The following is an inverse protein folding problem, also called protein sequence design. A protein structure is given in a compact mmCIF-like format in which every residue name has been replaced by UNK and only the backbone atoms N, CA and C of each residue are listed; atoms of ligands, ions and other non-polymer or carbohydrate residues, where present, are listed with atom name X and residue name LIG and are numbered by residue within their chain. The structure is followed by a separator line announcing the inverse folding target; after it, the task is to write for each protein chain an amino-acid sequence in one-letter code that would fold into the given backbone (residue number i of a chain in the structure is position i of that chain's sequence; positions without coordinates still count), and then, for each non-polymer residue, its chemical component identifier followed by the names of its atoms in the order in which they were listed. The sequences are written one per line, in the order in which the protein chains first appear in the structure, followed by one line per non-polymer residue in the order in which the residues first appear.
data_IF_244943163171
#
_entry.id   IF_244943163171
#
_cell.length_a   1.000
_cell.length_b   1.000
_cell.length_c   1.000
_cell.angle_alpha   90.00
_cell.angle_beta   90.00
_cell.angle_gamma   90.00
#
_symmetry.space_group_name_H-M   'P 1'
#
loop_
_entity.id
_entity.type
_entity.pdbx_description
1 polymer ?
#
# COMPACT_ATOMS: atom_id res chain seq x y z
N UNK A 1 -13.93 -15.16 0.51
CA UNK A 1 -13.72 -16.51 1.60
C UNK A 1 -13.01 -15.72 2.58
N UNK A 2 -13.42 -15.92 3.61
CA UNK A 2 -12.92 -14.69 5.09
C UNK A 2 -11.19 -16.14 5.80
N UNK A 3 -10.07 -15.74 4.86
CA UNK A 3 -9.54 -16.38 5.54
C UNK A 3 -8.77 -15.71 6.71
N UNK A 4 -9.79 -15.54 7.59
CA UNK A 4 -9.55 -15.29 9.29
C UNK A 4 -9.36 -16.21 9.98
N UNK A 5 -7.98 -16.79 9.65
CA UNK A 5 -7.80 -17.71 10.95
C UNK A 5 -7.84 -17.89 12.46
N UNK A 6 -9.32 -18.18 13.01
CA UNK A 6 -9.02 -18.10 14.38
C UNK A 6 -7.95 -18.65 14.41
N UNK A 7 -7.13 -18.31 15.91
CA UNK A 7 -5.99 -18.63 15.95
C UNK A 7 -6.22 -20.05 17.00
N UNK A 8 -7.12 -19.39 18.22
CA UNK A 8 -8.29 -20.48 18.94
C UNK A 8 -9.41 -19.51 19.45
N UNK A 9 -10.26 -20.76 19.85
CA UNK A 9 -11.41 -19.98 20.46
C UNK A 9 -11.13 -20.19 22.46
N UNK A 10 -9.94 -20.39 22.78
CA UNK A 10 -10.36 -20.15 24.01
C UNK A 10 -8.95 -19.92 24.99
N UNK A 11 -8.10 -19.58 25.60
CA UNK A 11 -7.21 -19.69 26.47
C UNK A 11 -6.77 -21.24 26.96
N UNK A 12 -7.97 -22.07 27.22
CA UNK A 12 -8.03 -23.03 28.12
C UNK A 12 -7.34 -24.08 27.49
N UNK A 13 -7.62 -23.96 25.90
CA UNK A 13 -7.12 -25.05 24.68
C UNK A 13 -5.81 -24.90 24.62
N UNK A 14 -5.32 -23.51 24.37
CA UNK A 14 -4.21 -23.31 24.59
C UNK A 14 -3.26 -23.88 25.13
N UNK A 15 -3.50 -23.78 26.68
CA UNK A 15 -3.15 -24.07 27.71
C UNK A 15 -2.78 -25.71 28.21
N UNK A 16 -3.65 -26.18 27.49
CA UNK A 16 -3.86 -27.56 27.26
C UNK A 16 -2.64 -28.02 25.98
N UNK A 17 -2.86 -27.73 25.02
CA UNK A 17 -1.98 -27.97 23.76
C UNK A 17 -0.37 -28.01 23.94
N UNK A 18 -0.32 -27.04 25.22
CA UNK A 18 1.41 -26.08 25.15
C UNK A 18 1.74 -26.81 26.58
N UNK A 19 0.85 -27.19 27.25
CA UNK A 19 1.14 -27.67 29.10
C UNK A 19 1.78 -26.89 30.09
N UNK A 20 1.01 -25.29 29.84
CA UNK A 20 1.43 -24.53 30.59
C UNK A 20 0.18 -23.96 31.27
N UNK A 21 0.44 -22.84 32.07
CA UNK A 21 -0.63 -22.41 32.93
C UNK A 21 -1.25 -21.38 31.95
N UNK A 22 -2.68 -21.30 32.80
CA UNK A 22 -3.50 -20.20 31.90
C UNK A 22 -3.37 -18.58 31.81
N UNK A 23 -2.26 -18.53 33.09
CA UNK A 23 -2.79 -16.98 33.31
C UNK A 23 -1.02 -16.74 32.50
N UNK A 24 0.19 -17.81 32.21
CA UNK A 24 1.42 -17.58 30.87
C UNK A 24 0.51 -17.33 29.88
N UNK A 25 -0.41 -18.13 29.27
CA UNK A 25 -1.02 -18.29 28.31
C UNK A 25 -1.80 -16.53 27.54
N UNK A 26 -2.77 -16.09 28.41
CA UNK A 26 -3.42 -14.39 29.12
C UNK A 26 -2.01 -13.61 28.84
N UNK A 27 -0.77 -13.91 29.06
CA UNK A 27 -0.16 -13.09 29.28
C UNK A 27 0.70 -12.58 28.28
N UNK A 28 1.02 -13.36 27.72
CA UNK A 28 1.25 -13.84 25.83
C UNK A 28 0.52 -13.44 24.96
N UNK A 29 -0.91 -13.54 25.48
CA UNK A 29 -1.97 -13.47 24.17
C UNK A 29 -1.82 -11.76 24.42
N UNK A 30 -2.43 -11.33 25.39
CA UNK A 30 -1.63 -10.05 25.70
C UNK A 30 -1.30 -8.87 24.99
N UNK A 31 0.16 -9.05 25.69
CA UNK A 31 1.26 -8.90 24.87
C UNK A 31 1.63 -8.91 23.26
N UNK A 32 0.84 -9.95 22.69
CA UNK A 32 0.63 -9.90 21.45
C UNK A 32 -0.52 -9.29 20.93
N UNK A 33 -1.26 -8.90 21.58
CA UNK A 33 -2.77 -8.23 21.59
C UNK A 33 -1.97 -6.23 21.68
N UNK A 34 -1.31 -6.58 22.65
CA UNK A 34 -0.20 -4.91 22.57
C UNK A 34 0.24 -4.75 21.74
N UNK A 35 1.16 -5.60 21.20
CA UNK A 35 1.80 -5.39 19.97
C UNK A 35 1.42 -5.29 18.71
N UNK A 36 -0.55 -5.61 18.61
CA UNK A 36 -0.91 -5.88 17.33
C UNK A 36 -0.47 -6.93 16.59
N UNK A 37 0.16 -7.54 16.74
CA UNK A 37 -0.24 -8.66 16.24
C UNK A 37 -1.45 -9.31 16.05
N UNK A 38 -2.28 -9.80 17.55
CA UNK A 38 -3.25 -10.17 17.77
C UNK A 38 -4.32 -9.05 18.13
N UNK A 39 -5.79 -9.58 17.59
CA UNK A 39 -6.83 -9.11 18.01
C UNK A 39 -8.08 -10.39 18.77
N UNK A 40 -8.61 -9.08 19.32
CA UNK A 40 -9.24 -10.09 20.71
C UNK A 40 -11.07 -9.07 20.18
N UNK A 41 -11.82 -10.27 20.19
CA UNK A 41 -13.32 -10.21 19.61
C UNK A 41 -13.92 -10.59 20.62
N UNK A 42 -14.64 -9.84 21.58
CA UNK A 42 -15.65 -9.92 22.67
C UNK A 42 -16.71 -11.17 21.80
N UNK A 43 -16.70 -12.49 22.89
CA UNK A 43 -17.29 -13.62 22.00
C UNK A 43 -17.21 -14.10 20.85
N UNK A 44 -16.13 -13.95 19.79
CA UNK A 44 -15.84 -14.63 18.68
C UNK A 44 -14.48 -15.07 18.79
N UNK A 45 -13.35 -14.95 20.05
CA UNK A 45 -12.48 -15.54 20.25
C UNK A 45 -10.70 -14.77 19.66
N UNK A 46 -9.72 -15.27 19.69
CA UNK A 46 -8.40 -14.46 19.36
C UNK A 46 -8.16 -14.59 17.42
N UNK A 47 -7.98 -13.48 16.51
CA UNK A 47 -7.70 -14.00 15.22
C UNK A 47 -6.03 -13.16 15.63
N UNK A 48 -5.75 -13.51 14.25
CA UNK A 48 -4.39 -13.00 13.66
C UNK A 48 -4.42 -11.84 13.37
N UNK A 49 -4.08 -10.76 13.17
CA UNK A 49 -4.31 -9.33 12.99
C UNK A 49 -3.02 -9.40 11.92
N UNK A 50 -3.43 -9.35 10.60
CA UNK A 50 -2.59 -9.23 9.46
C UNK A 50 -1.65 -8.18 9.23
N UNK A 51 -0.42 -8.40 9.41
CA UNK A 51 0.92 -7.42 9.45
C UNK A 51 0.10 -6.46 8.56
N UNK A 52 0.51 -5.15 9.24
CA UNK A 52 0.34 -3.67 8.45
C UNK A 52 1.53 -3.68 7.96
N UNK A 53 1.54 -3.36 6.53
CA UNK A 53 2.57 -3.14 5.15
C UNK A 53 3.66 -1.78 5.69
N UNK A 54 4.53 -1.85 6.27
CA UNK A 54 5.51 -0.73 6.38
C UNK A 54 6.08 -0.01 5.40
N UNK A 55 5.49 1.39 5.06
CA UNK A 55 6.45 1.92 4.03
C UNK A 55 7.40 2.57 4.25
N UNK A 56 8.47 1.99 3.58
CA UNK A 56 10.08 2.99 3.69
C UNK A 56 9.63 4.02 2.87
N UNK A 57 10.10 5.13 3.02
CA UNK A 57 10.74 6.66 2.72
C UNK A 57 11.90 6.18 1.15
N UNK A 58 11.31 5.44 0.78
CA UNK A 58 12.37 4.86 -0.98
C UNK A 58 11.19 4.85 -1.64
N UNK A 59 11.56 5.34 -2.96
CA UNK A 59 10.58 5.18 -4.37
C UNK A 59 10.73 4.00 -4.93
N UNK A 60 9.53 3.24 -4.64
CA UNK A 60 9.86 1.85 -4.68
C UNK A 60 8.51 1.60 -5.25
N UNK A 61 7.86 0.50 -6.28
CA UNK A 61 6.85 0.15 -6.96
C UNK A 61 5.88 -0.76 -5.79
N UNK A 62 4.71 -0.27 -5.41
CA UNK A 62 3.52 -1.40 -4.98
C UNK A 62 4.32 -3.03 -5.15
N UNK A 63 4.30 -3.18 -6.31
CA UNK A 63 5.03 -4.36 -6.71
C UNK A 63 6.16 -5.04 -5.65
N UNK A 64 7.29 -4.17 -5.90
CA UNK A 64 8.25 -4.15 -5.45
C UNK A 64 8.20 -4.53 -3.76
N UNK A 65 6.95 -3.55 -3.40
CA UNK A 65 7.05 -3.42 -1.98
C UNK A 65 6.60 -4.65 -1.60
N UNK A 66 5.35 -5.17 -1.87
CA UNK A 66 4.84 -6.69 -1.98
C UNK A 66 5.54 -7.82 -1.87
N UNK A 67 6.53 -7.86 -2.77
CA UNK A 67 7.43 -9.06 -2.91
C UNK A 67 8.70 -8.97 -1.90
N UNK A 68 8.79 -7.57 -1.35
CA UNK A 68 10.10 -7.23 -0.17
C UNK A 68 9.36 -8.09 0.89
N UNK A 69 8.20 -7.87 1.25
CA UNK A 69 7.42 -8.28 2.05
C UNK A 69 7.33 -9.66 2.01
N UNK A 70 7.39 -10.35 0.59
CA UNK A 70 6.77 -11.89 1.33
C UNK A 70 5.54 -12.23 0.57
N UNK A 71 5.13 -11.38 0.34
CA UNK A 71 3.91 -11.08 -0.53
C UNK A 71 3.75 -11.37 -1.97
N UNK A 72 2.54 -11.71 -2.72
CA UNK A 72 2.76 -11.76 -4.07
C UNK A 72 1.36 -10.47 -4.41
N UNK A 73 1.75 -9.64 -5.40
CA UNK A 73 1.21 -8.37 -5.75
C UNK A 73 0.41 -8.60 -6.34
N UNK A 74 -0.77 -7.82 -6.84
CA UNK A 74 -1.53 -8.47 -8.25
C UNK A 74 -2.33 -6.96 -8.10
N UNK A 75 -2.84 -7.01 -9.39
CA UNK A 75 -3.49 -5.77 -10.20
C UNK A 75 -4.93 -6.30 -10.92
N UNK A 76 -5.97 -5.49 -10.38
CA UNK A 76 -7.04 -5.53 -10.60
C UNK A 76 -7.32 -3.90 -11.54
N UNK A 77 -7.20 -3.64 -12.84
CA UNK A 77 -7.63 -2.81 -13.76
C UNK A 77 -9.00 -2.44 -13.72
N UNK A 78 -9.23 -1.48 -13.33
CA UNK A 78 -10.63 -0.89 -13.66
C UNK A 78 -11.23 0.01 -14.85
N UNK A 79 -9.83 0.65 -15.17
CA UNK A 79 -10.21 1.45 -16.10
C UNK A 79 -8.82 2.08 -16.43
N UNK A 80 -8.41 1.78 -17.96
CA UNK A 80 -6.99 2.55 -18.47
C UNK A 80 -7.22 2.95 -19.97
N UNK A 81 -6.77 4.38 -20.04
CA UNK A 81 -7.51 4.94 -21.35
C UNK A 81 -6.14 6.31 -21.88
N UNK A 82 -6.13 7.00 -22.89
CA UNK A 82 -5.34 8.18 -23.23
C UNK A 82 -6.47 9.31 -22.90
N UNK A 83 -6.39 10.24 -22.30
CA UNK A 83 -7.58 11.39 -22.16
C UNK A 83 -6.88 12.67 -21.81
N UNK A 84 -7.21 13.80 -22.09
CA UNK A 84 -6.55 15.17 -21.91
C UNK A 84 -6.26 15.10 -20.26
N UNK A 85 -5.30 15.70 -19.79
CA UNK A 85 -4.97 16.49 -18.75
C UNK A 85 -6.00 17.59 -17.99
N UNK A 86 -6.64 16.70 -17.20
CA UNK A 86 -7.64 18.28 -16.24
C UNK A 86 -6.63 19.13 -15.83
N UNK A 87 -6.96 20.36 -15.26
CA UNK A 87 -6.23 21.66 -14.89
C UNK A 87 -5.46 20.97 -13.96
N UNK A 88 -5.29 20.41 -12.65
CA UNK A 88 -5.31 19.97 -11.60
C UNK A 88 -4.26 18.78 -11.68
N UNK A 89 -4.19 17.76 -12.74
CA UNK A 89 -3.41 17.09 -13.08
C UNK A 89 -2.62 17.42 -13.79
N UNK A 90 -2.48 18.64 -14.78
CA UNK A 90 -1.52 18.89 -15.96
C UNK A 90 -0.66 20.04 -14.75
N UNK A 91 -1.19 20.81 -14.02
CA UNK A 91 0.04 21.44 -12.55
C UNK A 91 0.64 20.23 -11.95
N UNK A 92 0.48 19.17 -11.80
CA UNK A 92 1.11 18.20 -11.10
C UNK A 92 1.75 17.65 -11.99
N UNK A 93 2.06 17.75 -13.57
CA UNK A 93 2.82 17.05 -14.34
C UNK A 93 3.72 17.37 -15.13
N UNK A 94 3.78 19.11 -14.24
CA UNK A 94 4.16 20.24 -15.41
C UNK A 94 4.15 20.36 -16.82
N UNK A 95 2.67 19.77 -17.17
CA UNK A 95 2.01 20.08 -18.46
C UNK A 95 1.10 20.61 -18.52
N UNK A 96 1.10 21.43 -19.62
CA UNK A 96 -0.20 21.81 -20.36
C UNK A 96 -1.46 21.68 -20.15
N UNK A 97 -2.73 22.51 -19.27
CA UNK A 97 -4.18 21.39 -19.45
C UNK A 97 -4.79 21.28 -20.91
N UNK A 98 -4.96 19.82 -20.97
CA UNK A 98 -5.42 19.40 -21.87
C UNK A 98 -4.59 18.06 -23.32
N UNK A 99 -3.65 18.48 -22.88
CA UNK A 99 -2.14 17.68 -23.10
C UNK A 99 -2.33 15.84 -22.84
N UNK A 100 -2.48 15.11 -23.78
CA UNK A 100 -2.49 13.42 -23.41
C UNK A 100 -2.18 13.11 -22.08
N UNK A 101 -2.53 12.24 -21.74
CA UNK A 101 -2.64 11.85 -20.45
C UNK A 101 -2.66 10.17 -20.53
N UNK A 102 -1.93 9.05 -20.27
CA UNK A 102 -2.58 7.68 -19.92
C UNK A 102 -3.21 8.01 -18.69
N UNK A 103 -4.37 7.52 -18.43
CA UNK A 103 -5.04 7.42 -17.15
C UNK A 103 -5.26 5.92 -16.96
N UNK A 104 -4.74 5.49 -15.53
CA UNK A 104 -4.81 4.41 -15.05
C UNK A 104 -5.06 4.00 -13.80
N UNK A 105 -6.75 3.60 -14.07
CA UNK A 105 -7.97 3.48 -12.72
C UNK A 105 -7.83 1.98 -12.20
N UNK A 106 -6.98 1.57 -10.90
CA UNK A 106 -7.09 -0.02 -10.39
C UNK A 106 -7.01 -0.07 -8.96
N UNK A 107 -7.20 -1.53 -8.66
CA UNK A 107 -6.84 -2.29 -7.64
C UNK A 107 -5.99 -2.90 -7.31
N UNK A 108 -5.30 -2.25 -6.01
CA UNK A 108 -4.03 -3.06 -5.80
C UNK A 108 -4.10 -4.20 -4.71
N UNK A 109 -3.63 -5.23 -5.28
CA UNK A 109 -3.86 -6.31 -4.16
C UNK A 109 -2.39 -7.17 -3.53
N UNK A 110 -2.76 -7.59 -2.73
CA UNK A 110 -1.76 -8.59 -1.83
C UNK A 110 -2.38 -10.20 -1.23
N UNK A 111 -1.55 -10.96 -1.70
CA UNK A 111 -2.12 -12.61 -1.56
C UNK A 111 -3.31 -12.37 -2.24
N UNK A 112 -4.05 -11.83 -2.80
CA UNK A 112 -5.40 -11.68 -3.25
C UNK A 112 -6.46 -10.90 -2.33
N UNK A 113 -5.93 -9.98 -1.39
CA UNK A 113 -6.73 -9.50 -0.79
C UNK A 113 -6.47 -7.53 -1.40
N UNK A 114 -7.32 -6.99 -1.39
CA UNK A 114 -7.28 -5.40 -1.50
C UNK A 114 -6.99 -4.38 -0.58
N UNK A 115 -5.58 -3.85 -1.01
CA UNK A 115 -4.59 -3.42 0.23
C UNK A 115 -4.95 -1.88 -0.28
N UNK A 116 -5.19 -1.28 -1.45
CA UNK A 116 -5.36 0.08 -2.26
C UNK A 116 -5.79 0.32 -3.59
N UNK A 117 -6.54 1.30 -3.45
CA UNK A 117 -7.21 1.69 -4.54
C UNK A 117 -6.27 3.33 -5.27
N UNK A 118 -6.03 2.98 -6.41
CA UNK A 118 -4.65 3.80 -7.02
C UNK A 118 -5.52 4.07 -8.77
N UNK A 119 -5.71 6.21 -8.78
CA UNK A 119 -5.12 6.60 -10.40
C UNK A 119 -4.24 6.99 -10.16
N UNK A 120 -4.02 6.78 -11.45
CA UNK A 120 -1.92 7.43 -11.62
C UNK A 120 -2.21 7.82 -13.27
N UNK A 121 -1.74 9.06 -13.56
CA UNK A 121 -1.43 9.80 -14.58
C UNK A 121 -0.79 9.72 -15.18
N UNK A 122 0.50 9.80 -16.37
CA UNK A 122 1.69 9.54 -17.20
C UNK A 122 1.17 10.69 -18.38
N UNK A 123 2.20 11.39 -18.38
CA UNK A 123 2.33 12.15 -19.88
C UNK A 123 2.38 11.48 -21.03
N UNK A 124 1.37 11.65 -21.73
CA UNK A 124 1.84 10.50 -23.22
C UNK A 124 2.70 10.60 -23.67
N UNK A 125 3.40 11.78 -23.95
CA UNK A 125 4.97 12.23 -24.35
C UNK A 125 5.69 12.02 -23.85
N UNK A 126 5.79 11.25 -22.32
CA UNK A 126 7.19 10.66 -21.85
C UNK A 126 7.37 9.57 -21.92
N UNK A 127 5.81 8.62 -22.10
CA UNK A 127 5.98 6.73 -22.37
C UNK A 127 5.10 6.65 -23.80
N UNK A 128 4.72 7.07 -25.05
CA UNK A 128 3.63 7.08 -25.87
C UNK A 128 3.18 5.95 -25.60
N UNK A 129 3.80 4.96 -25.58
CA UNK A 129 3.74 3.44 -25.95
C UNK A 129 3.36 2.66 -24.53
N UNK A 130 3.08 3.26 -23.57
CA UNK A 130 2.74 2.40 -22.09
C UNK A 130 1.49 1.70 -22.06
N UNK A 131 0.17 1.72 -23.01
CA UNK A 131 -0.72 1.44 -22.99
C UNK A 131 -0.97 0.09 -24.33
N UNK A 132 0.05 0.02 -25.36
CA UNK A 132 -0.24 -0.64 -26.31
C UNK A 132 -0.43 -1.66 -25.76
N UNK A 133 0.03 -2.46 -24.88
CA UNK A 133 0.30 -3.84 -24.43
C UNK A 133 -1.21 -4.24 -23.64
N UNK A 134 -1.60 -3.27 -23.31
CA UNK A 134 -2.27 -3.21 -21.72
C UNK A 134 -1.51 -2.38 -20.61
N UNK A 135 -2.23 -2.88 -19.31
CA UNK A 135 -1.66 -2.09 -18.45
C UNK A 135 -0.18 -3.10 -17.93
N UNK A 136 0.88 -2.12 -18.04
CA UNK A 136 1.70 -3.61 -17.35
C UNK A 136 2.11 -3.65 -15.38
N UNK A 137 2.22 -4.68 -15.58
CA UNK A 137 1.99 -5.37 -14.12
C UNK A 137 2.91 -4.28 -12.44
N UNK A 138 3.82 -3.66 -13.04
CA UNK A 138 4.48 -2.47 -12.50
C UNK A 138 4.85 -1.35 -13.34
N UNK A 139 4.09 0.06 -13.21
CA UNK A 139 4.58 0.78 -14.28
C UNK A 139 6.10 1.22 -13.78
N UNK A 140 6.04 1.78 -12.41
CA UNK A 140 7.75 1.51 -12.13
C UNK A 140 8.93 0.50 -12.95
N UNK A 141 8.38 0.03 -13.35
CA UNK A 141 9.00 -1.50 -14.26
C UNK A 141 8.99 -0.94 -15.69
N UNK A 142 8.16 -0.75 -16.30
CA UNK A 142 7.67 -0.63 -17.57
C UNK A 142 8.67 1.25 -17.96
N UNK A 143 8.46 1.81 -16.74
CA UNK A 143 9.35 3.39 -16.69
C UNK A 143 10.89 2.63 -16.70
N UNK A 144 11.40 1.94 -15.80
CA UNK A 144 12.37 1.36 -15.81
C UNK A 144 13.04 0.90 -17.41
N UNK A 145 12.53 0.13 -17.66
CA UNK A 145 12.68 -0.75 -18.63
C UNK A 145 12.52 0.61 -20.12
N UNK A 146 11.88 0.93 -20.42
CA UNK A 146 11.74 2.67 -20.75
C UNK A 146 13.55 3.71 -20.87
N UNK A 147 13.98 3.52 -19.64
CA UNK A 147 15.00 4.17 -19.61
C UNK A 147 14.71 5.94 -18.39
N UNK A 148 13.65 5.92 -17.93
CA UNK A 148 12.94 6.26 -17.00
C UNK A 148 13.23 6.41 -15.55
N UNK A 149 14.24 5.88 -14.88
CA UNK A 149 14.12 5.56 -13.25
C UNK A 149 13.81 6.46 -12.88
N UNK A 150 13.18 6.39 -11.99
CA UNK A 150 12.25 6.94 -10.43
C UNK A 150 13.81 7.72 -9.80
N UNK A 151 13.93 9.03 -9.54
CA UNK A 151 14.91 9.65 -9.18
C UNK A 151 14.67 10.06 -7.50
N UNK A 152 13.44 10.61 -7.32
CA UNK A 152 13.04 11.64 -6.37
C UNK A 152 11.71 11.45 -6.45
N UNK A 153 10.49 11.54 -5.31
CA UNK A 153 9.65 12.07 -5.85
C UNK A 153 9.01 12.69 -4.41
N UNK A 154 7.23 13.29 -4.47
CA UNK A 154 6.92 13.77 -2.94
C UNK A 154 6.27 12.94 -2.97
N UNK A 155 5.49 12.80 -1.73
CA UNK A 155 4.10 12.33 -1.00
C UNK A 155 3.51 12.98 -0.26
N UNK A 156 2.17 13.64 -0.20
CA UNK A 156 1.02 14.48 0.27
C UNK A 156 0.48 12.88 1.26
N UNK A 157 0.07 13.24 2.36
CA UNK A 157 -0.33 12.04 2.85
C UNK A 157 -1.23 12.28 4.39
N UNK A 158 -2.58 12.09 4.00
CA UNK A 158 -3.53 12.22 4.84
C UNK A 158 -4.26 10.97 5.42
N UNK A 159 -4.98 11.01 6.46
CA UNK A 159 -5.99 10.02 7.33
C UNK A 159 -7.42 10.61 6.73
N UNK A 160 -8.25 10.12 5.99
CA UNK A 160 -9.76 10.52 5.82
C UNK A 160 -10.05 9.07 5.59
N UNK A 161 -11.91 9.39 5.92
CA UNK A 161 -13.22 8.93 5.69
C UNK A 161 -13.05 8.12 4.03
N UNK A 162 -12.91 6.98 3.86
CA UNK A 162 -13.39 6.22 2.79
C UNK A 162 -14.76 6.51 2.36
N UNK A 163 -14.55 6.76 1.12
CA UNK A 163 -15.78 7.10 0.58
C UNK A 163 -16.39 5.60 -0.31
N UNK A 164 -17.78 5.97 -0.66
CA UNK A 164 -18.68 4.31 -1.01
C UNK A 164 -18.00 3.64 -2.15
N UNK A 165 -17.41 4.22 -2.88
CA UNK A 165 -16.84 3.61 -4.29
C UNK A 165 -15.39 3.46 -3.94
N UNK A 166 -14.60 3.82 -3.47
CA UNK A 166 -13.08 3.55 -2.75
C UNK A 166 -13.39 1.96 -1.60
N UNK A 167 -14.02 2.46 -0.69
CA UNK A 167 -14.47 1.30 0.71
C UNK A 167 -15.10 0.02 -0.36
N UNK A 168 -16.21 -0.06 -1.39
CA UNK A 168 -16.51 -0.83 -2.23
C UNK A 168 -15.52 -1.66 -2.95
N UNK A 169 -14.01 -1.13 -3.52
CA UNK A 169 -13.03 -1.27 -4.17
C UNK A 169 -12.12 -2.22 -3.46
N UNK A 170 -12.25 -1.39 -2.10
CA UNK A 170 -11.07 -1.95 -0.84
C UNK A 170 -11.67 -3.39 -0.01
N UNK A 171 -13.16 -3.60 -0.17
CA UNK A 171 -13.68 -4.49 0.67
C UNK A 171 -13.77 -4.24 2.51
N UNK A 172 -14.02 -2.85 2.61
CA UNK A 172 -14.37 -2.48 3.33
C UNK A 172 -15.43 -1.50 3.97
N UNK A 173 -16.03 -1.55 5.03
CA UNK A 173 -17.28 -0.78 5.57
C UNK A 173 -17.17 0.96 4.94
N UNK A 174 -18.10 1.16 4.35
CA UNK A 174 -17.77 2.91 4.02
C UNK A 174 -17.69 3.84 5.67
N UNK A 175 -16.60 4.69 4.87
CA UNK A 175 -16.10 5.61 6.30
C UNK A 175 -15.22 5.11 6.87
N UNK A 176 -14.32 3.67 6.97
CA UNK A 176 -13.29 3.08 7.22
C UNK A 176 -12.39 4.19 6.96
N UNK A 177 -11.43 4.07 8.15
CA UNK A 177 -10.39 5.02 7.99
C UNK A 177 -9.51 4.54 7.00
N UNK A 178 -8.64 5.69 5.80
CA UNK A 178 -8.20 5.44 4.25
C UNK A 178 -6.72 5.99 4.38
N UNK A 179 -5.63 5.71 4.04
CA UNK A 179 -4.76 7.06 3.99
C UNK A 179 -4.25 7.19 2.50
N UNK A 180 -4.95 8.55 2.30
CA UNK A 180 -4.78 9.10 0.94
C UNK A 180 -3.70 9.60 0.66
N UNK A 181 -2.46 9.44 0.09
CA UNK A 181 -1.62 9.46 -0.67
C UNK A 181 -2.12 10.09 -2.31
N UNK A 182 -0.99 10.92 -2.17
CA UNK A 182 -0.82 12.19 -3.35
C UNK A 182 0.44 12.08 -3.84
N UNK A 183 1.24 11.02 -5.20
CA UNK A 183 2.61 11.37 -5.18
C UNK A 183 2.67 12.05 -6.48
N UNK A 184 3.77 12.76 -6.51
CA UNK A 184 4.12 13.20 -7.64
C UNK A 184 5.87 12.17 -8.03
N UNK A 185 6.12 11.82 -8.68
CA UNK A 185 7.39 11.05 -8.94
C UNK A 185 8.24 11.85 -10.44
N UNK A 186 9.31 12.11 -10.51
CA UNK A 186 10.59 12.07 -10.96
C UNK A 186 11.45 11.82 -11.40
N UNK A 187 12.03 11.65 -12.78
CA UNK A 187 13.14 10.97 -13.49
C UNK A 187 13.66 12.55 -13.40
N UNK A 188 14.97 12.46 -12.57
CA UNK A 188 15.56 13.83 -12.55
C UNK A 188 14.59 15.36 -12.07
N UNK A 189 14.71 15.77 -13.31
CA UNK A 189 13.89 17.37 -13.25
C UNK A 189 12.63 16.61 -14.21
N UNK A 190 12.47 15.88 -14.76
CA UNK A 190 11.31 15.37 -15.14
C UNK A 190 10.11 15.07 -14.85
N UNK A 191 8.77 15.42 -14.39
CA UNK A 191 7.74 14.46 -13.70
C UNK A 191 7.06 13.49 -14.34
N UNK A 192 7.63 12.59 -14.41
CA UNK A 192 6.83 11.26 -15.12
C UNK A 192 5.64 10.59 -14.81
N UNK A 193 5.57 11.11 -13.25
CA UNK A 193 3.91 10.17 -12.84
C UNK A 193 3.16 11.21 -12.12
N UNK A 194 1.85 11.34 -11.98
CA UNK A 194 1.20 11.87 -10.60
C UNK A 194 0.45 10.67 -10.08
N UNK A 195 0.02 10.11 -9.10
CA UNK A 195 -1.05 9.57 -8.73
C UNK A 195 -1.51 9.55 -7.53
N UNK A 196 -3.09 9.42 -7.56
CA UNK A 196 -3.29 9.34 -5.87
C UNK A 196 -4.10 7.93 -5.81
N UNK A 197 -3.51 7.61 -4.39
CA UNK A 197 -4.26 6.32 -4.04
C UNK A 197 -4.90 6.30 -2.55
N UNK A 198 -5.56 5.46 -2.11
CA UNK A 198 -6.43 5.32 -0.94
C UNK A 198 -5.98 3.63 -0.32
N UNK A 199 -5.00 3.64 0.61
CA UNK A 199 -4.72 2.79 1.07
C UNK A 199 -5.60 2.38 2.23
N UNK A 200 -5.58 1.12 2.25
CA UNK A 200 -6.49 0.30 3.77
C UNK A 200 -5.80 0.92 5.03
N UNK A 201 -6.42 1.55 6.10
CA UNK A 201 -5.86 2.16 7.40
C UNK A 201 -5.49 0.79 8.24
N UNK A 202 -6.31 -0.39 8.24
CA UNK A 202 -6.04 -1.31 8.93
C UNK A 202 -5.21 -2.60 8.65
N UNK A 203 -4.82 -2.34 7.49
CA UNK A 203 -3.66 -3.33 6.84
C UNK A 203 -2.34 -2.04 6.25
N UNK A 204 -1.99 -0.95 6.35
CA UNK A 204 -1.10 -0.37 5.54
C UNK A 204 -0.73 0.94 6.97
N UNK A 205 0.63 0.80 7.06
CA UNK A 205 1.10 1.50 8.05
C UNK A 205 2.59 1.95 7.18
N UNK A 206 2.32 3.56 7.28
CA UNK A 206 3.56 4.45 7.05
C UNK A 206 4.60 4.26 7.92
N UNK A 207 6.12 3.64 7.94
CA UNK A 207 7.02 4.29 8.54
C UNK A 207 8.28 4.98 7.86
N UNK A 208 8.20 5.97 8.61
CA UNK A 208 9.14 7.05 8.02
C UNK A 208 10.32 7.28 9.08
N UNK A 209 11.68 6.92 8.54
CA UNK A 209 12.55 7.57 9.39
C UNK A 209 12.63 8.89 9.54
N UNK A 210 13.17 9.52 10.53
CA UNK A 210 13.81 10.55 10.98
C UNK A 210 14.67 10.71 11.70
N UNK A 211 16.01 11.39 10.99
CA UNK A 211 17.38 11.24 11.32
C UNK A 211 17.27 12.90 11.86
N UNK A 212 18.07 13.13 12.85
CA UNK A 212 19.12 14.40 13.56
C UNK A 212 19.84 14.83 12.21
N UNK A 213 20.30 15.88 12.56
CA UNK A 213 21.21 16.89 11.52
C UNK A 213 22.52 16.33 11.25
N UNK A 214 23.24 15.24 11.82
CA UNK A 214 24.38 14.34 11.33
C UNK A 214 24.47 13.06 11.39
N UNK A 215 23.00 12.39 11.25
CA UNK A 215 23.21 10.89 11.16
C UNK A 215 22.69 10.65 9.64
N UNK A 216 23.71 9.93 9.35
CA UNK A 216 23.48 9.08 7.95
C UNK A 216 22.21 7.88 7.84
N UNK A 217 20.82 7.68 7.81
CA UNK A 217 19.54 6.71 8.09
C UNK A 217 20.31 5.49 7.39
N UNK A 218 20.87 4.46 8.41
CA UNK A 218 20.97 2.94 8.19
C UNK A 218 19.79 2.42 8.45
N UNK A 219 19.11 1.35 7.36
CA UNK A 219 17.77 0.81 8.01
C UNK A 219 18.16 0.05 9.17
N UNK A 220 17.12 -0.37 9.96
CA UNK A 220 17.49 -1.29 10.98
C UNK A 220 17.84 -2.67 10.54
N UNK A 221 18.94 -3.24 10.61
CA UNK A 221 19.31 -4.54 10.49
C UNK A 221 18.29 -5.73 10.93
N UNK A 222 17.47 -6.21 10.22
CA UNK A 222 16.23 -7.40 10.71
C UNK A 222 17.22 -7.68 12.13
N UNK A 223 16.78 -7.97 13.08
CA UNK A 223 17.29 -8.79 14.01
C UNK A 223 16.81 -10.40 13.91
N UNK A 224 17.81 -10.99 13.48
CA UNK A 224 17.85 -12.19 13.73
C UNK A 224 17.52 -12.27 14.92
N UNK A 225 17.04 -13.19 16.03
CA UNK A 225 16.93 -13.70 17.06
C UNK A 225 15.59 -14.36 17.23
#
# INVERSE_FOLDING_TARGET
LEFRRVLFRSERELAERFGISRMTVRQAVDSLVSSGMLERRRGSGTYVRAPKVHVQSRISSFSEEMRQRGMIPDTRVLRDEEISAAPDVAVWLGIEPGEPVHYIYRVRLADGVPMAVERTWIAARVMPDLLTDGVPASIYGAMAAAGLVPTWGEDAIEAVSGDALVCEHLQIPVGSAVLAINRRTYADDTAISYSRSWYRGDRYKLWVPISGPHRTLYPPRGGSR
#
